data_IF_876320622355
#
_entry.id   IF_876320622355
#
_cell.length_a   1.000
_cell.length_b   1.000
_cell.length_c   1.000
_cell.angle_alpha   90.00
_cell.angle_beta   90.00
_cell.angle_gamma   90.00
#
_symmetry.space_group_name_H-M   'P 1'
#
loop_
_entity.id
_entity.type
_entity.pdbx_description
1 polymer ?
#
# COMPACT_ATOMS: atom_id res chain seq x y z
N UNK A 1 17.26 -7.91 14.06
CA UNK A 1 16.43 -7.63 12.82
C UNK A 1 17.05 -7.54 11.15
N UNK A 2 16.41 -8.33 10.30
CA UNK A 2 17.14 -7.94 9.05
C UNK A 2 17.56 -6.97 8.61
N UNK A 3 19.07 -6.40 8.95
CA UNK A 3 19.42 -5.12 7.93
C UNK A 3 18.73 -4.86 6.61
N UNK A 4 18.44 -6.23 5.66
CA UNK A 4 18.46 -5.99 4.38
C UNK A 4 17.24 -5.38 4.30
N UNK A 5 15.80 -5.71 4.97
CA UNK A 5 14.47 -5.83 4.41
C UNK A 5 14.65 -3.70 3.86
N UNK A 6 13.81 -3.96 2.63
CA UNK A 6 13.28 -2.47 1.99
C UNK A 6 12.12 -1.86 2.92
N UNK A 7 12.09 -0.41 2.70
CA UNK A 7 11.05 0.32 3.59
C UNK A 7 9.30 -0.45 3.16
N UNK A 8 8.66 -0.54 4.12
CA UNK A 8 7.45 -1.04 4.20
C UNK A 8 6.48 0.09 4.52
N UNK A 9 5.46 0.58 3.43
CA UNK A 9 5.02 2.03 3.52
C UNK A 9 2.91 2.02 3.87
N UNK A 10 2.89 2.44 4.34
CA UNK A 10 1.28 2.75 4.74
C UNK A 10 0.63 3.87 4.27
N UNK A 11 0.36 4.62 3.26
CA UNK A 11 -0.27 5.16 2.82
C UNK A 11 -1.35 5.77 2.63
N UNK A 12 -2.09 7.04 3.49
CA UNK A 12 -3.69 7.40 3.21
C UNK A 12 -4.07 7.92 2.47
N UNK A 13 -3.30 8.81 1.47
CA UNK A 13 -3.97 9.23 -0.03
C UNK A 13 -2.21 9.46 -0.83
N UNK A 14 -3.22 9.78 -1.88
CA UNK A 14 -1.97 10.83 -2.90
C UNK A 14 -0.77 10.46 -3.90
N UNK A 15 -1.23 9.04 -3.72
CA UNK A 15 -0.39 7.99 -4.52
C UNK A 15 -0.01 8.83 -6.22
N UNK A 16 0.98 8.80 -6.44
CA UNK A 16 1.62 9.30 -7.78
C UNK A 16 1.08 10.68 -8.07
N UNK A 17 1.07 11.50 -7.12
CA UNK A 17 0.85 12.79 -7.11
C UNK A 17 1.90 13.82 -6.69
N UNK A 18 1.83 15.12 -7.08
CA UNK A 18 3.64 16.03 -7.16
C UNK A 18 3.47 16.16 -5.55
N UNK A 19 2.61 16.32 -4.56
CA UNK A 19 2.75 16.50 -3.53
C UNK A 19 3.29 15.01 -2.64
N UNK A 20 3.40 14.13 -3.12
CA UNK A 20 3.68 12.85 -2.70
C UNK A 20 5.14 12.36 -3.34
N UNK A 21 5.42 13.29 -4.52
CA UNK A 21 7.11 13.14 -5.05
C UNK A 21 7.53 12.82 -3.98
N UNK A 22 8.57 13.45 -3.12
CA UNK A 22 9.53 13.55 -2.41
C UNK A 22 9.56 12.13 -1.54
N UNK A 23 8.42 11.68 -1.24
CA UNK A 23 8.27 10.61 0.10
C UNK A 23 8.56 9.18 -1.28
N UNK A 24 8.00 9.45 -2.30
CA UNK A 24 8.13 7.95 -3.09
C UNK A 24 9.54 8.18 -3.66
N UNK A 25 10.21 9.40 -4.04
CA UNK A 25 11.76 9.22 -4.15
C UNK A 25 12.38 8.63 -3.63
N UNK A 26 12.25 8.65 -1.83
CA UNK A 26 13.19 8.56 -0.85
C UNK A 26 12.67 6.91 -0.82
N UNK A 27 11.42 6.53 -1.28
CA UNK A 27 11.25 4.62 -1.49
C UNK A 27 12.14 4.43 -2.19
N UNK A 28 12.65 4.64 -3.18
CA UNK A 28 13.20 4.01 -4.41
C UNK A 28 14.89 4.51 -3.91
N UNK A 29 14.83 5.53 -3.43
CA UNK A 29 16.44 5.78 -2.95
C UNK A 29 17.36 4.74 -1.79
N UNK A 30 15.90 4.91 -0.74
CA UNK A 30 16.28 3.16 -0.19
C UNK A 30 16.23 1.89 -0.67
N UNK A 31 15.64 1.87 -1.65
CA UNK A 31 16.16 0.56 -2.21
C UNK A 31 17.19 0.44 -3.12
N UNK A 32 17.35 1.71 -4.23
CA UNK A 32 18.70 1.73 -4.64
C UNK A 32 20.22 1.74 -3.44
N UNK A 33 19.90 2.37 -2.44
CA UNK A 33 20.95 1.81 -0.95
C UNK A 33 21.32 0.61 -0.65
N UNK A 34 20.31 -0.44 -1.17
CA UNK A 34 20.22 -1.56 -0.99
C UNK A 34 20.20 -2.53 -2.12
N UNK A 35 20.94 -2.25 -3.29
CA UNK A 35 21.51 -2.45 -4.21
C UNK A 35 20.32 -2.85 -5.14
N UNK A 36 18.99 -2.12 -5.40
CA UNK A 36 17.53 -2.23 -6.25
C UNK A 36 17.89 -0.98 -7.34
N UNK A 37 17.24 -1.64 -7.80
CA UNK A 37 17.11 -0.88 -9.66
C UNK A 37 16.32 0.43 -9.83
N UNK A 38 16.26 1.36 -10.16
CA UNK A 38 15.55 2.61 -10.49
C UNK A 38 14.83 2.68 -10.96
N UNK A 39 13.47 1.81 -10.48
CA UNK A 39 12.43 0.53 -11.33
C UNK A 39 11.13 0.85 -10.12
N UNK A 40 10.37 1.26 -10.72
CA UNK A 40 8.78 2.00 -9.90
C UNK A 40 7.86 0.87 -10.75
N UNK A 41 7.54 -0.34 -10.25
CA UNK A 41 6.22 -0.86 -10.41
C UNK A 41 4.90 -0.38 -9.67
N UNK A 42 3.54 -0.53 -10.49
CA UNK A 42 2.79 -0.15 -10.23
C UNK A 42 1.61 -0.69 -10.37
N UNK A 43 1.12 -1.59 -9.81
CA UNK A 43 -0.41 -2.61 -9.41
C UNK A 43 -1.28 -1.47 -9.36
N UNK A 44 -2.26 -1.77 -10.02
CA UNK A 44 -3.88 -0.87 -10.17
C UNK A 44 -4.79 -1.69 -9.33
N UNK A 45 -4.52 -2.85 -9.03
CA UNK A 45 -5.79 -3.78 -8.74
C UNK A 45 -7.10 -3.43 -8.09
N UNK A 46 -6.87 -2.63 -7.01
CA UNK A 46 -7.31 -1.95 -6.60
C UNK A 46 -8.91 -1.44 -7.30
N UNK A 47 -8.59 -0.90 -8.02
CA UNK A 47 -9.33 -0.01 -9.70
C UNK A 47 -9.40 -0.86 -10.57
N UNK A 48 -9.01 -1.71 -10.78
CA UNK A 48 -8.84 -2.99 -11.71
C UNK A 48 -10.61 -2.96 -12.54
N UNK A 49 -11.56 -2.80 -11.31
CA UNK A 49 -13.18 -3.22 -11.76
C UNK A 49 -13.89 -1.92 -12.45
N UNK A 50 -13.16 -0.40 -12.22
CA UNK A 50 -13.59 0.38 -12.63
C UNK A 50 -13.99 0.86 -14.24
N UNK A 51 -13.47 0.14 -15.11
CA UNK A 51 -13.41 0.25 -16.51
C UNK A 51 -12.45 0.56 -17.19
N UNK A 52 -12.35 0.66 -18.53
CA UNK A 52 -11.08 0.68 -19.43
C UNK A 52 -10.69 2.52 -18.94
N UNK A 53 -11.60 3.36 -18.49
CA UNK A 53 -11.21 4.98 -18.88
C UNK A 53 -10.37 5.47 -17.21
N UNK A 54 -10.72 4.38 -16.13
CA UNK A 54 -9.96 4.35 -15.34
C UNK A 54 -8.40 3.38 -14.98
N UNK A 55 -8.36 2.53 -15.70
CA UNK A 55 -7.45 1.67 -16.19
C UNK A 55 -6.56 2.76 -16.88
N UNK A 56 -6.88 3.40 -17.68
CA UNK A 56 -5.79 4.30 -18.37
C UNK A 56 -5.26 5.79 -17.59
N UNK A 57 -6.01 6.18 -16.84
CA UNK A 57 -6.27 7.17 -15.59
C UNK A 57 -4.97 6.58 -15.02
N UNK A 58 -4.77 5.77 -14.55
CA UNK A 58 -3.99 5.11 -13.31
C UNK A 58 -2.65 5.03 -14.23
N UNK A 59 -2.64 4.39 -15.03
CA UNK A 59 -1.41 3.90 -16.05
C UNK A 59 -0.97 5.38 -16.39
N UNK A 60 -1.57 6.25 -16.62
CA UNK A 60 -0.80 7.70 -17.27
C UNK A 60 -0.89 8.58 -15.90
N UNK A 61 -1.25 8.66 -15.26
CA UNK A 61 -0.58 9.12 -13.33
C UNK A 61 0.48 8.47 -12.73
N UNK A 62 0.76 7.18 -13.29
CA UNK A 62 1.88 6.71 -12.81
C UNK A 62 2.88 6.87 -13.56
N UNK A 63 2.82 6.98 -14.79
CA UNK A 63 3.66 7.09 -15.65
C UNK A 63 4.35 8.56 -15.28
N UNK A 64 3.41 9.98 -15.47
CA UNK A 64 3.75 11.15 -15.41
C UNK A 64 4.31 11.20 -13.84
N UNK A 65 4.18 10.52 -13.00
CA UNK A 65 4.95 10.51 -11.62
C UNK A 65 6.32 9.95 -12.05
N UNK A 66 6.64 8.57 -12.52
CA UNK A 66 8.38 8.03 -12.60
C UNK A 66 9.11 9.08 -13.71
N UNK A 67 8.34 9.56 -14.82
CA UNK A 67 8.92 10.80 -15.29
C UNK A 67 8.85 11.92 -14.43
N UNK A 68 8.54 12.37 -13.57
CA UNK A 68 9.05 13.59 -12.76
C UNK A 68 10.17 13.22 -11.47
N UNK A 69 10.13 11.90 -11.26
CA UNK A 69 11.27 11.30 -10.52
C UNK A 69 12.28 11.22 -10.85
N UNK A 70 12.46 10.34 -12.23
CA UNK A 70 13.28 10.11 -12.86
C UNK A 70 13.66 8.41 -12.79
N UNK A 71 12.74 7.84 -12.49
CA UNK A 71 12.34 6.27 -12.19
C UNK A 71 11.96 5.58 -13.69
N UNK A 72 12.25 4.17 -14.27
CA UNK A 72 11.58 3.65 -14.91
C UNK A 72 10.11 3.20 -14.45
N UNK A 73 9.32 3.72 -14.85
CA UNK A 73 7.64 2.88 -15.16
C UNK A 73 7.51 1.62 -15.67
N UNK A 74 7.16 1.00 -14.49
CA UNK A 74 6.30 -0.76 -14.97
C UNK A 74 5.46 -0.86 -14.39
N UNK A 75 4.04 -0.48 -15.09
CA UNK A 75 2.55 -0.61 -15.00
C UNK A 75 2.51 -2.17 -15.45
N UNK A 76 1.98 -2.66 -14.25
CA UNK A 76 1.71 -4.18 -14.32
C UNK A 76 0.07 -3.69 -14.80
N UNK A 77 -0.67 -4.41 -15.83
CA UNK A 77 -1.99 -4.34 -15.80
C UNK A 77 -2.59 -5.92 -14.87
N UNK A 78 -2.73 -6.08 -13.53
CA UNK A 78 -3.28 -7.16 -12.54
C UNK A 78 -4.56 -7.08 -12.67
N UNK A 79 -5.75 -7.02 -13.09
CA UNK A 79 -6.83 -6.89 -13.38
C UNK A 79 -7.57 -7.86 -12.54
N UNK A 80 -7.15 -9.07 -13.11
CA UNK A 80 -7.85 -10.86 -12.42
C UNK A 80 -7.27 -11.12 -11.55
N UNK A 81 -7.99 -12.50 -10.92
CA UNK A 81 -6.56 -13.41 -10.12
C UNK A 81 -5.70 -14.19 -11.06
N UNK A 82 -6.32 -14.75 -12.13
CA UNK A 82 -5.12 -15.47 -13.30
C UNK A 82 -4.14 -14.49 -13.44
N UNK A 83 -4.10 -13.05 -13.33
CA UNK A 83 -2.87 -12.38 -13.94
C UNK A 83 -1.22 -12.09 -12.46
N UNK A 84 -1.76 -12.78 -11.20
CA UNK A 84 -1.20 -13.11 -10.17
C UNK A 84 -0.79 -14.71 -10.29
N UNK A 85 -0.86 -15.28 -11.13
CA UNK A 85 0.12 -16.49 -11.48
C UNK A 85 1.01 -16.29 -13.09
N UNK A 86 0.66 -15.29 -13.66
CA UNK A 86 1.67 -14.76 -14.71
C UNK A 86 3.09 -14.76 -14.80
N UNK A 87 4.02 -15.64 -15.22
CA UNK A 87 5.41 -15.36 -15.12
C UNK A 87 6.10 -14.26 -15.06
N UNK A 88 5.74 -13.32 -16.44
CA UNK A 88 6.53 -12.61 -16.92
C UNK A 88 6.19 -11.45 -15.73
N UNK A 89 5.09 -11.39 -15.18
CA UNK A 89 4.42 -10.18 -13.65
C UNK A 89 5.93 -10.44 -12.60
N UNK A 90 5.69 -12.03 -12.57
CA UNK A 90 6.79 -12.40 -11.27
C UNK A 90 8.45 -12.07 -11.49
N UNK A 91 8.76 -12.41 -13.27
CA UNK A 91 9.91 -11.85 -13.33
C UNK A 91 9.89 -10.10 -13.48
N UNK A 92 9.02 -9.23 -13.90
CA UNK A 92 8.95 -7.97 -13.72
C UNK A 92 9.09 -7.73 -12.60
N UNK A 93 8.79 -8.12 -11.55
CA UNK A 93 9.17 -7.89 -9.80
C UNK A 93 10.30 -7.97 -9.51
N UNK A 94 11.22 -8.32 -10.75
CA UNK A 94 12.45 -8.93 -9.96
C UNK A 94 13.50 -7.49 -9.78
N UNK A 95 14.57 -7.30 -8.44
CA UNK A 95 15.41 -6.42 -8.09
C UNK A 95 14.48 -4.90 -8.21
N UNK A 96 13.10 -5.14 -8.41
CA UNK A 96 12.22 -3.46 -8.30
C UNK A 96 13.01 -2.63 -7.23
N UNK A 97 12.89 -1.50 -7.66
CA UNK A 97 12.95 -0.55 -6.39
C UNK A 97 12.05 0.03 -5.52
N UNK A 98 10.85 0.00 -6.28
CA UNK A 98 9.46 0.09 -5.64
C UNK A 98 7.94 -0.47 -5.91
N UNK A 99 7.50 -1.30 -5.13
CA UNK A 99 6.47 -2.18 -5.65
C UNK A 99 5.47 -0.90 -4.96
N UNK A 100 4.64 -1.08 -5.51
CA UNK A 100 3.23 0.37 -5.11
C UNK A 100 1.78 -0.07 -5.60
N UNK A 101 0.83 -0.38 -4.37
CA UNK A 101 -0.35 -0.65 -5.47
C UNK A 101 -1.31 0.44 -4.43
N UNK A 102 -2.03 0.78 -6.00
CA UNK A 102 -2.63 2.17 -5.50
C UNK A 102 -3.66 1.99 -5.21
N UNK A 103 -4.70 2.91 -5.26
CA UNK A 103 -6.14 2.83 -4.18
C UNK A 103 -6.90 1.79 -5.08
N UNK A 104 -8.11 2.12 -4.12
CA UNK A 104 -9.65 1.11 -5.31
C UNK A 104 -10.15 0.67 -3.94
N UNK A 105 -10.33 -0.76 -4.51
CA UNK A 105 -11.27 -1.93 -3.57
C UNK A 105 -9.62 -2.61 -2.37
N UNK A 106 -9.71 -2.48 -1.27
CA UNK A 106 -8.97 -3.47 -0.84
C UNK A 106 -9.42 -4.67 -0.72
N UNK A 107 -10.62 -5.28 -1.26
CA UNK A 107 -10.88 -6.98 -1.44
C UNK A 107 -10.36 -7.22 -2.41
N UNK A 108 -10.57 -6.68 -3.87
CA UNK A 108 -10.04 -6.76 -4.86
C UNK A 108 -8.44 -7.49 -5.13
N UNK A 109 -7.97 -6.34 -4.13
CA UNK A 109 -6.34 -6.67 -3.65
C UNK A 109 -5.95 -7.98 -3.44
N UNK A 110 -7.23 -8.17 -2.63
CA UNK A 110 -6.77 -9.24 -1.52
C UNK A 110 -7.18 -10.96 -2.56
N UNK A 111 -8.34 -10.70 -3.08
CA UNK A 111 -8.96 -12.13 -4.01
C UNK A 111 -7.60 -12.06 -4.78
N UNK A 112 -7.58 -11.19 -5.29
CA UNK A 112 -6.44 -11.56 -6.46
C UNK A 112 -4.82 -11.93 -6.07
N UNK A 113 -4.16 -11.48 -5.06
CA UNK A 113 -3.20 -11.62 -4.48
C UNK A 113 -3.07 -13.14 -3.80
N UNK A 114 -3.94 -12.94 -2.88
CA UNK A 114 -3.60 -14.07 -1.81
C UNK A 114 -3.73 -15.46 -2.25
N UNK A 115 -2.36 -16.18 -1.30
CA UNK A 115 -2.21 -17.28 -1.84
C UNK A 115 -1.85 -17.28 -3.30
N UNK A 116 -1.52 -16.60 -4.51
CA UNK A 116 -0.48 -15.89 -5.20
C UNK A 116 1.01 -16.29 -5.27
N UNK A 117 1.88 -16.86 -6.38
CA UNK A 117 2.87 -16.85 -6.21
C UNK A 117 3.45 -15.21 -6.52
N UNK A 118 2.94 -14.14 -7.28
CA UNK A 118 3.12 -12.88 -7.39
C UNK A 118 2.75 -12.57 -6.19
N UNK A 119 2.45 -12.82 -5.18
CA UNK A 119 2.27 -11.76 -3.77
C UNK A 119 3.41 -12.85 -3.16
N UNK A 120 3.92 -14.00 -3.15
CA UNK A 120 5.08 -14.47 -2.47
C UNK A 120 6.56 -14.18 -2.88
N UNK A 121 6.43 -13.53 -4.60
CA UNK A 121 7.61 -13.20 -5.34
C UNK A 121 7.74 -11.54 -4.85
N UNK A 122 6.34 -10.22 -4.20
CA UNK A 122 6.23 -9.20 -3.88
C UNK A 122 7.02 -9.22 -2.69
N UNK A 123 6.87 -9.84 -1.40
CA UNK A 123 6.88 -10.43 -0.13
C UNK A 123 8.29 -10.58 0.00
N UNK A 124 9.16 -11.56 -0.92
CA UNK A 124 10.55 -11.78 -1.17
C UNK A 124 11.35 -10.55 -1.64
N UNK A 125 10.97 -10.01 -2.78
CA UNK A 125 11.37 -8.84 -3.46
C UNK A 125 11.61 -7.84 -2.05
N UNK A 126 10.51 -7.18 -1.11
CA UNK A 126 10.42 -6.65 -0.20
C UNK A 126 11.51 -7.05 0.86
N UNK A 127 11.54 -8.55 1.31
CA UNK A 127 12.49 -8.93 2.15
C UNK A 127 13.50 -8.52 1.67
N UNK A 128 14.15 -8.94 0.22
CA UNK A 128 15.33 -8.46 0.27
C UNK A 128 15.90 -7.46 -0.43
N UNK A 129 14.97 -6.21 0.00
CA UNK A 129 15.51 -4.72 -0.37
C UNK A 129 14.99 -3.71 -1.08
N UNK A 130 13.92 -4.29 -1.75
CA UNK A 130 12.89 -3.60 -2.79
C UNK A 130 11.67 -2.88 -1.57
N UNK A 131 11.68 -1.24 -2.06
CA UNK A 131 10.46 -0.83 -1.34
C UNK A 131 9.00 -0.98 -1.65
N UNK A 132 8.57 -1.29 -0.54
CA UNK A 132 6.66 -1.91 -1.15
C UNK A 132 5.78 -0.66 -0.13
N UNK A 133 5.29 -0.37 -1.16
CA UNK A 133 3.96 0.70 -0.77
C UNK A 133 2.16 0.33 -0.79
N UNK A 134 1.61 0.58 -0.40
CA UNK A 134 0.16 0.26 -0.48
C UNK A 134 -0.38 1.99 -0.32
N UNK A 135 -1.15 2.23 -1.15
CA UNK A 135 -1.67 3.45 -0.70
C UNK A 135 -3.36 3.04 -0.89
N UNK A 136 -4.55 4.00 0.30
CA UNK A 136 -5.48 3.93 1.17
C UNK A 136 -6.19 2.03 0.96
N UNK A 137 -6.83 1.60 -0.42
CA UNK A 137 -6.85 0.37 -0.36
C UNK A 137 -5.44 -0.57 -0.47
N UNK A 138 -4.60 -0.32 -1.02
CA UNK A 138 -3.19 -0.91 -0.81
C UNK A 138 -2.60 -1.14 0.46
N UNK A 139 -2.72 -0.05 1.72
CA UNK A 139 -2.50 0.20 2.83
C UNK A 139 -3.23 -0.87 3.80
N UNK A 140 -4.85 -1.14 3.47
CA UNK A 140 -5.95 -1.57 4.25
C UNK A 140 -5.54 -3.58 3.66
N UNK A 141 -5.00 -3.32 2.70
CA UNK A 141 -4.85 -4.74 2.41
C UNK A 141 -3.81 -5.55 2.54
N UNK A 142 -2.34 -5.06 3.25
CA UNK A 142 -1.16 -4.85 3.22
C UNK A 142 -1.63 -5.63 5.35
N UNK A 143 -2.84 -5.06 6.19
CA UNK A 143 -2.64 -5.43 7.20
C UNK A 143 -4.01 -6.80 7.35
N UNK A 144 -3.79 -7.09 8.86
CA UNK A 144 -4.44 -8.58 9.31
C UNK A 144 -6.14 -8.36 8.99
N UNK A 145 -6.90 -7.44 8.99
CA UNK A 145 -8.04 -7.18 8.89
C UNK A 145 -8.18 -5.54 8.26
N UNK A 146 -9.39 -6.41 7.19
CA UNK A 146 -10.06 -5.20 6.38
C UNK A 146 -11.19 -4.32 6.54
N UNK A 147 -11.25 -3.46 6.92
CA UNK A 147 -12.75 -2.58 7.40
C UNK A 147 -13.91 -2.97 6.59
N UNK A 148 -15.39 -3.02 7.16
CA UNK A 148 -16.14 -3.55 6.82
C UNK A 148 -16.77 -1.23 6.01
N UNK A 149 -16.18 -0.82 5.54
CA UNK A 149 -16.64 0.33 5.24
C UNK A 149 -17.52 0.60 4.03
N UNK A 150 -17.03 -0.85 3.06
CA UNK A 150 -18.36 -0.54 1.96
C UNK A 150 -19.18 -1.87 2.20
N UNK A 151 -18.92 -3.06 3.02
CA UNK A 151 -19.18 -4.31 2.89
C UNK A 151 -19.86 -4.15 4.49
N UNK A 152 -20.81 -5.25 4.57
CA UNK A 152 -21.41 -4.91 6.38
C UNK A 152 -20.48 -5.98 7.24
N UNK A 153 -19.39 -6.77 6.92
CA UNK A 153 -18.74 -7.12 7.67
C UNK A 153 -17.09 -6.82 7.36
N UNK A 154 -16.15 -7.49 8.47
CA UNK A 154 -14.82 -7.33 7.83
C UNK A 154 -14.15 -8.89 7.19
N UNK A 155 -13.06 -8.60 6.91
CA UNK A 155 -12.40 -10.19 6.60
C UNK A 155 -10.97 -9.45 6.33
N UNK A 156 -10.32 -11.03 6.08
CA UNK A 156 -9.07 -10.73 5.70
C UNK A 156 -8.33 -10.06 5.22
N UNK A 157 -7.51 -9.44 5.76
CA UNK A 157 -5.67 -8.84 4.40
C UNK A 157 -5.24 -9.81 3.48
N UNK A 158 -4.01 -9.28 2.98
CA UNK A 158 -3.05 -9.82 2.92
C UNK A 158 -2.51 -10.58 4.00
N UNK A 159 -2.42 -10.34 5.60
CA UNK A 159 -1.70 -10.39 6.46
C UNK A 159 0.10 -10.17 6.50
N UNK A 160 0.74 -9.57 5.88
CA UNK A 160 1.45 -8.73 5.74
C UNK A 160 1.84 -8.02 6.96
N UNK A 161 1.22 -7.40 7.81
CA UNK A 161 1.24 -7.08 9.14
C UNK A 161 -0.18 -7.45 9.96
N UNK A 162 -0.23 -8.77 10.23
CA UNK A 162 -1.22 -9.22 10.95
C UNK A 162 -1.67 -8.17 12.06
N UNK A 163 -1.12 -8.01 12.78
CA UNK A 163 -1.24 -7.01 14.00
C UNK A 163 -1.76 -5.26 13.88
N UNK A 164 -1.76 -4.77 12.60
CA UNK A 164 -2.07 -3.84 12.08
C UNK A 164 -3.43 -3.66 11.60
N UNK A 165 -4.40 -2.54 11.36
CA UNK A 165 -5.25 -2.25 10.52
C UNK A 165 -5.06 -0.81 10.25
N UNK A 166 -5.70 -0.77 8.95
CA UNK A 166 -5.67 1.16 8.08
C UNK A 166 -6.81 0.98 8.17
N UNK A 167 -7.12 2.77 8.50
CA UNK A 167 -8.54 3.92 8.15
C UNK A 167 -7.53 4.44 6.98
N UNK A 168 -7.11 4.60 6.39
CA UNK A 168 -6.88 5.61 4.86
C UNK A 168 -7.91 6.83 5.03
N UNK A 169 -7.36 8.28 4.12
CA UNK A 169 -7.97 8.93 4.16
C UNK A 169 -8.72 9.78 5.70
N UNK A 170 -8.01 9.10 6.56
CA UNK A 170 -8.91 9.44 7.99
C UNK A 170 -9.50 10.80 8.70
N UNK A 171 -8.76 11.82 7.65
CA UNK A 171 -9.13 13.37 8.49
C UNK A 171 -10.52 13.44 7.48
N UNK A 172 -10.95 12.87 6.37
CA UNK A 172 -11.99 13.48 5.29
C UNK A 172 -12.94 12.15 6.05
N UNK A 173 -12.82 10.75 6.41
CA UNK A 173 -13.24 10.27 6.91
C UNK A 173 -14.26 9.96 8.49
N UNK A 174 -13.60 11.02 9.22
CA UNK A 174 -14.10 11.71 10.35
C UNK A 174 -15.17 12.54 9.99
N UNK A 175 -15.00 13.18 8.91
CA UNK A 175 -16.19 13.98 8.62
C UNK A 175 -17.52 13.44 8.14
N UNK A 176 -17.07 12.20 6.97
CA UNK A 176 -18.12 11.84 6.53
C UNK A 176 -18.87 11.08 7.26
N UNK A 177 -18.50 10.04 8.24
CA UNK A 177 -18.65 8.58 8.27
C UNK A 177 -18.05 8.89 10.40
N UNK A 178 -18.29 9.67 10.87
CA UNK A 178 -17.87 9.20 12.36
C UNK A 178 -18.69 8.47 13.00
N UNK A 179 -19.37 7.33 12.81
CA UNK A 179 -20.36 6.57 13.53
C UNK A 179 -19.50 5.22 13.19
N UNK A 180 -18.91 5.16 11.65
CA UNK A 180 -18.53 4.32 11.41
C UNK A 180 -16.91 3.90 11.54
N UNK A 181 -16.35 5.38 12.14
CA UNK A 181 -14.68 4.92 12.70
C UNK A 181 -15.12 4.29 13.95
N UNK A 182 -15.80 5.53 14.86
CA UNK A 182 -16.53 5.38 16.50
C UNK A 182 -16.29 3.79 16.08
N UNK A 183 -17.39 2.98 15.24
CA UNK A 183 -17.63 1.62 15.84
C UNK A 183 -16.68 0.38 15.43
N UNK A 184 -15.65 0.91 14.56
CA UNK A 184 -14.24 0.03 13.92
C UNK A 184 -12.73 0.40 15.03
N UNK A 185 -13.12 1.68 16.28
CA UNK A 185 -12.29 1.80 17.06
C UNK A 185 -13.29 1.09 18.91
N UNK A 186 -14.55 1.24 18.66
CA UNK A 186 -14.80 0.19 19.90
C UNK A 186 -15.53 -1.26 19.80
N UNK A 187 -14.51 -1.97 18.23
CA UNK A 187 -14.82 -3.21 18.23
C UNK A 187 -13.89 -4.05 19.64
N UNK A 188 -14.87 -5.19 19.89
CA UNK A 188 -14.63 -5.78 21.52
C UNK A 188 -13.91 -6.98 20.92
N UNK A 189 -13.16 -7.21 21.61
CA UNK A 189 -11.93 -8.55 21.47
C UNK A 189 -11.04 -8.49 20.27
N UNK A 190 -10.78 -7.28 19.64
CA UNK A 190 -10.00 -6.88 18.53
C UNK A 190 -8.64 -6.40 18.79
N UNK A 191 -7.21 -7.66 18.78
CA UNK A 191 -6.26 -7.31 19.68
C UNK A 191 -5.20 -6.82 19.29
N UNK A 192 -5.75 -5.99 17.88
CA UNK A 192 -4.90 -5.81 16.17
C UNK A 192 -4.94 -4.25 16.76
N UNK A 193 -3.92 -3.30 16.27
CA UNK A 193 -3.52 -1.86 16.32
C UNK A 193 -4.30 -1.12 15.32
N UNK A 194 -5.22 -0.87 15.80
CA UNK A 194 -6.00 0.48 14.47
C UNK A 194 -5.45 1.43 14.03
N UNK A 195 -5.15 1.98 13.31
CA UNK A 195 -4.52 3.11 12.62
C UNK A 195 -4.93 4.04 12.01
N UNK A 196 -5.67 5.14 12.04
CA UNK A 196 -5.97 6.74 11.16
C UNK A 196 -4.93 7.28 10.62
N UNK A 197 -4.63 6.83 9.23
CA UNK A 197 -3.92 7.95 8.28
C UNK A 197 -4.35 8.84 7.52
N UNK A 198 -4.22 10.01 7.58
CA UNK A 198 -4.43 11.48 6.89
C UNK A 198 -4.07 11.09 5.47
N UNK A 199 -5.22 12.47 4.56
CA UNK A 199 -4.62 12.31 3.20
C UNK A 199 -2.91 13.15 3.28
N UNK A 200 -2.60 12.32 2.07
CA UNK A 200 -1.32 12.60 1.69
C UNK A 200 -0.31 12.40 3.02
N UNK A 201 -0.21 11.44 3.52
CA UNK A 201 0.54 11.19 5.04
C UNK A 201 0.48 9.62 4.12
N UNK A 202 2.25 9.22 4.99
CA UNK A 202 2.47 8.00 5.03
C UNK A 202 3.13 7.42 6.45
N UNK A 203 2.83 6.37 6.67
CA UNK A 203 3.58 5.84 8.06
C UNK A 203 4.35 4.58 7.03
N UNK A 204 5.80 4.84 7.55
CA UNK A 204 6.63 3.83 7.65
C UNK A 204 7.51 2.76 8.41
N UNK A 205 7.75 2.41 7.73
CA UNK A 205 9.29 1.30 8.15
C UNK A 205 10.10 0.54 7.66
N UNK A 206 11.40 1.01 8.10
CA UNK A 206 12.29 0.25 7.66
C UNK A 206 13.46 -0.55 9.59
N UNK A 207 12.50 -0.98 10.24
CA UNK A 207 12.74 -1.30 11.41
C UNK A 207 12.53 -0.76 12.55
N UNK A 208 12.14 0.72 12.35
CA UNK A 208 11.12 1.81 13.33
C UNK A 208 10.25 2.69 12.64
N UNK A 209 8.96 2.43 12.89
CA UNK A 209 7.94 3.31 12.47
C UNK A 209 8.07 4.85 12.57
N UNK A 210 7.87 5.45 11.61
CA UNK A 210 8.10 7.02 11.11
C UNK A 210 7.00 7.44 10.67
N UNK A 211 6.29 8.79 10.80
CA UNK A 211 5.36 9.63 10.17
C UNK A 211 5.91 10.38 8.64
N UNK A 212 5.58 10.27 7.46
CA UNK A 212 6.37 11.13 6.84
C UNK A 212 4.90 12.00 5.71
N UNK A 213 4.66 12.95 5.44
CA UNK A 213 3.81 13.72 4.83
C UNK A 213 3.23 14.81 5.52
N UNK A 214 2.26 15.44 5.02
CA UNK A 214 1.81 16.66 5.41
C UNK A 214 1.07 16.88 6.26
N UNK A 215 -0.10 15.49 6.63
CA UNK A 215 -0.94 15.14 7.69
C UNK A 215 -0.43 14.53 9.05
N UNK A 216 -1.13 13.70 9.72
CA UNK A 216 -1.03 12.80 10.74
C UNK A 216 -0.94 11.38 10.71
N UNK A 217 0.01 10.58 11.76
CA UNK A 217 -1.32 9.59 11.77
C UNK A 217 -1.61 9.04 13.39
N UNK A 218 -2.87 9.11 13.26
CA UNK A 218 -3.30 8.45 14.60
C UNK A 218 -3.73 7.21 15.26
N UNK A 219 -2.96 6.50 16.16
CA UNK A 219 -3.25 5.40 16.79
C UNK A 219 -4.92 5.62 17.41
N UNK A 220 -5.65 4.75 17.01
CA UNK A 220 -7.30 4.78 17.34
C UNK A 220 -7.62 3.94 18.37
N UNK A 221 -6.36 2.46 18.13
CA UNK A 221 -6.70 1.42 19.16
C UNK A 221 -5.82 0.73 19.23
N UNK A 222 -5.24 0.33 20.28
CA UNK A 222 -3.77 -1.02 20.30
C UNK A 222 -2.70 0.28 20.57
N UNK A 223 -1.11 -0.25 20.47
CA UNK A 223 0.03 0.82 20.62
C UNK A 223 0.76 0.32 19.35
N UNK A 224 1.23 1.70 18.93
CA UNK A 224 2.26 0.95 17.82
C UNK A 224 3.72 2.22 18.23
N UNK A 225 4.62 1.96 18.28
CA UNK A 225 6.03 2.36 18.48
C UNK A 225 6.48 3.39 17.61
N UNK A 226 6.38 4.81 17.38
CA UNK A 226 6.18 5.41 16.48
C UNK A 226 7.95 6.52 16.93
N UNK A 227 8.78 6.90 16.32
CA UNK A 227 9.35 7.24 16.26
C UNK A 227 9.97 8.90 15.71
#
# INVERSE_FOLDING_TARGET
MNHNKGVLALVGSGEYLPVMQEFETGLLHSAFERGKKNTYIQIPTGSSGEGEDRRSYWKRRGQEQSDRIGSECIYLPIHEREDAFNPEFIEAISDAGLIYFSGGDPHRIVDTFKDSPLWDGIVNQWESGSSLAGCSAGAMAFGGTIMGIRKTSHSDGLNLLPDIEVIPHYDKMLGWLPDRVASFIARIGAESTLIGIDENTALISDGTWRVVGAGKVHILRGALEIA
#
